data_IF_100101883144
#
_entry.id   IF_100101883144
#
_cell.length_a   1.000
_cell.length_b   1.000
_cell.length_c   1.000
_cell.angle_alpha   90.00
_cell.angle_beta   90.00
_cell.angle_gamma   90.00
#
_symmetry.space_group_name_H-M   'P 1'
#
loop_
_entity.id
_entity.type
_entity.pdbx_description
1 polymer ?
#
# COMPACT_ATOMS: atom_id res chain seq x y z
N UNK A 1 18.93 -38.13 -52.89
CA UNK A 1 19.43 -36.62 -53.18
C UNK A 1 18.94 -36.45 -51.26
N UNK A 2 19.64 -36.29 -50.61
CA UNK A 2 20.00 -35.77 -49.18
C UNK A 2 20.43 -34.22 -48.75
N UNK A 3 19.31 -33.51 -48.57
CA UNK A 3 19.42 -32.10 -48.04
C UNK A 3 19.77 -32.28 -46.46
N UNK A 4 20.77 -31.74 -45.68
CA UNK A 4 20.27 -32.13 -44.28
C UNK A 4 20.51 -30.22 -43.95
N UNK A 5 19.39 -30.61 -43.44
CA UNK A 5 18.73 -29.13 -42.76
C UNK A 5 19.51 -29.19 -41.17
N UNK A 6 20.76 -28.42 -40.85
CA UNK A 6 21.30 -27.91 -39.63
C UNK A 6 20.71 -27.43 -38.70
N UNK A 7 19.99 -27.78 -37.92
CA UNK A 7 18.97 -27.16 -37.02
C UNK A 7 20.28 -26.34 -35.98
N UNK A 8 19.74 -24.84 -35.58
CA UNK A 8 20.99 -24.07 -35.34
C UNK A 8 20.67 -24.38 -33.32
N UNK A 9 21.78 -24.70 -32.74
CA UNK A 9 21.26 -24.75 -30.90
C UNK A 9 20.47 -23.89 -30.37
N UNK A 10 19.48 -24.04 -30.16
CA UNK A 10 18.53 -23.31 -29.13
C UNK A 10 19.12 -23.10 -28.01
N UNK A 11 19.70 -21.90 -27.96
CA UNK A 11 19.89 -21.38 -26.26
C UNK A 11 18.94 -21.38 -25.37
N UNK A 12 19.07 -21.92 -24.52
CA UNK A 12 17.86 -22.25 -23.47
C UNK A 12 18.04 -20.33 -22.92
N UNK A 13 16.72 -20.15 -22.90
CA UNK A 13 15.84 -19.13 -22.51
C UNK A 13 15.89 -19.04 -20.80
N UNK A 14 16.79 -18.66 -20.38
CA UNK A 14 16.91 -18.13 -19.35
C UNK A 14 15.73 -17.24 -18.28
N UNK A 15 15.03 -17.59 -17.79
CA UNK A 15 13.78 -16.73 -17.59
C UNK A 15 14.43 -16.60 -15.99
N UNK A 16 14.41 -14.97 -15.51
CA UNK A 16 15.12 -14.84 -14.31
C UNK A 16 14.36 -15.11 -13.60
N UNK A 17 15.01 -15.82 -12.31
CA UNK A 17 14.99 -16.96 -10.73
C UNK A 17 14.46 -15.52 -10.08
N UNK A 18 13.58 -15.05 -9.74
CA UNK A 18 12.81 -14.75 -8.89
C UNK A 18 13.47 -14.98 -7.51
N UNK A 19 14.66 -14.40 -7.10
CA UNK A 19 15.23 -14.46 -5.75
C UNK A 19 13.92 -13.62 -4.60
N UNK A 20 13.17 -15.30 -4.36
CA UNK A 20 12.42 -15.24 -2.68
C UNK A 20 13.03 -14.28 -2.36
N UNK A 21 12.65 -13.41 -1.86
CA UNK A 21 13.38 -12.50 -0.34
C UNK A 21 12.98 -13.29 0.54
N UNK A 22 13.99 -13.57 1.16
CA UNK A 22 13.37 -14.65 2.54
C UNK A 22 13.56 -13.27 4.00
N UNK A 23 12.23 -13.54 4.27
CA UNK A 23 12.22 -11.74 4.71
C UNK A 23 12.84 -12.07 5.87
N UNK A 24 14.01 -11.60 6.71
CA UNK A 24 14.56 -11.81 7.75
C UNK A 24 13.80 -10.88 8.72
N UNK A 25 13.17 -11.61 9.19
CA UNK A 25 12.17 -11.20 10.15
C UNK A 25 13.06 -9.86 11.45
N UNK A 26 13.82 -10.51 11.82
CA UNK A 26 15.44 -9.54 12.69
C UNK A 26 15.69 -9.02 12.31
N UNK A 27 16.06 -8.58 10.84
CA UNK A 27 16.64 -7.24 10.29
C UNK A 27 15.55 -6.34 10.13
N UNK A 28 13.89 -6.46 10.67
CA UNK A 28 12.94 -5.35 10.17
C UNK A 28 13.63 -4.18 11.44
N UNK A 29 13.52 -2.84 10.58
CA UNK A 29 13.86 -1.65 11.47
C UNK A 29 12.35 -1.51 12.55
N UNK A 30 11.31 -1.62 12.42
CA UNK A 30 9.98 -1.56 12.79
C UNK A 30 9.40 -2.70 13.04
N UNK A 31 8.75 -3.00 14.48
CA UNK A 31 7.66 -3.98 14.71
C UNK A 31 6.64 -3.42 13.96
N UNK A 32 6.36 -3.46 12.79
CA UNK A 32 5.19 -2.43 12.22
C UNK A 32 4.53 -3.59 11.01
N UNK A 33 3.08 -3.85 10.86
CA UNK A 33 2.69 -4.44 9.89
C UNK A 33 2.18 -3.47 8.69
N UNK A 34 1.95 -3.01 7.80
CA UNK A 34 1.59 -2.82 6.77
C UNK A 34 1.03 -3.84 5.46
N UNK A 35 -0.60 -3.20 5.62
CA UNK A 35 -1.26 -3.97 4.68
C UNK A 35 -2.43 -3.78 4.05
N UNK A 36 -2.51 -3.56 2.42
CA UNK A 36 -3.15 -3.24 1.76
C UNK A 36 -4.44 -4.26 1.42
N UNK A 37 -5.73 -3.82 1.62
CA UNK A 37 -6.84 -5.14 1.14
C UNK A 37 -7.27 -4.53 0.07
N UNK A 38 -7.69 -5.25 -0.94
CA UNK A 38 -8.07 -4.74 -2.59
C UNK A 38 -8.42 -5.92 -3.24
N UNK A 39 -9.92 -5.13 -3.53
CA UNK A 39 -10.83 -6.64 -3.90
C UNK A 39 -12.03 -5.15 -5.11
N UNK A 40 -12.77 -6.24 -5.65
CA UNK A 40 -13.93 -5.35 -6.57
C UNK A 40 -14.50 -4.73 -5.68
N UNK A 41 -15.33 -3.73 -6.08
CA UNK A 41 -17.11 -3.47 -4.82
C UNK A 41 -17.67 -4.70 -4.75
N UNK A 42 -18.17 -4.70 -3.33
CA UNK A 42 -18.75 -5.96 -3.01
C UNK A 42 -18.30 -7.04 -2.61
N UNK A 43 -17.17 -6.91 -3.14
CA UNK A 43 -16.80 -8.84 -2.79
C UNK A 43 -15.86 -9.21 -1.34
N UNK A 44 -16.77 -8.49 -0.23
CA UNK A 44 -16.61 -8.54 0.90
C UNK A 44 -15.06 -8.30 1.97
N UNK A 45 -14.22 -7.36 0.75
CA UNK A 45 -12.72 -7.04 1.32
C UNK A 45 -13.21 -6.47 3.04
N UNK A 46 -13.82 -5.52 3.26
CA UNK A 46 -13.50 -4.77 4.39
C UNK A 46 -14.79 -5.64 5.49
N UNK A 47 -15.32 -6.64 5.72
CA UNK A 47 -15.58 -7.66 6.69
C UNK A 47 -14.29 -8.39 6.78
N UNK A 48 -13.83 -8.66 5.30
CA UNK A 48 -12.29 -9.44 5.72
C UNK A 48 -11.47 -8.68 6.49
N UNK A 49 -11.40 -7.43 6.10
CA UNK A 49 -10.41 -6.65 6.85
C UNK A 49 -10.31 -6.30 7.77
N UNK A 50 -11.72 -6.01 8.25
CA UNK A 50 -11.87 -5.98 9.89
C UNK A 50 -11.93 -7.48 10.71
N UNK A 51 -12.41 -8.60 10.40
CA UNK A 51 -11.63 -9.57 11.16
C UNK A 51 -10.59 -10.23 10.93
N UNK A 52 -9.78 -9.88 9.88
CA UNK A 52 -8.57 -9.96 10.60
C UNK A 52 -7.59 -8.97 11.17
N UNK A 53 -8.03 -7.88 11.27
CA UNK A 53 -7.74 -6.66 12.23
C UNK A 53 -8.04 -7.36 13.32
N UNK A 54 -9.11 -7.65 13.91
CA UNK A 54 -9.39 -8.30 15.72
C UNK A 54 -8.50 -8.97 15.69
N UNK A 55 -8.22 -10.04 14.70
CA UNK A 55 -7.39 -11.09 15.56
C UNK A 55 -5.81 -10.86 15.55
N UNK A 56 -5.54 -9.81 14.46
CA UNK A 56 -3.96 -9.25 15.25
C UNK A 56 -3.90 -8.18 16.07
N UNK A 57 -5.23 -7.86 16.75
CA UNK A 57 -5.42 -6.99 18.20
C UNK A 57 -5.76 -7.97 19.35
N UNK A 58 -6.47 -9.15 19.23
CA UNK A 58 -6.82 -9.69 20.28
C UNK A 58 -6.00 -11.26 20.40
N UNK A 59 -5.21 -11.73 19.30
CA UNK A 59 -4.43 -12.73 19.34
C UNK A 59 -3.31 -12.09 19.70
N UNK A 60 -2.62 -11.14 19.15
CA UNK A 60 -0.88 -10.51 18.90
C UNK A 60 -0.79 -9.23 19.61
N UNK A 61 -1.74 -8.91 19.78
CA UNK A 61 -1.51 -7.14 21.04
C UNK A 61 -1.69 -5.71 20.15
N UNK A 62 -1.27 -6.58 18.70
CA UNK A 62 -1.14 -5.60 17.53
C UNK A 62 -2.28 -3.89 17.84
N UNK A 63 -1.91 -2.62 17.92
CA UNK A 63 -2.61 -1.73 17.60
C UNK A 63 -2.93 -1.36 16.00
N UNK A 64 -4.20 -1.35 15.86
CA UNK A 64 -4.72 -1.24 14.48
C UNK A 64 -4.95 0.09 14.17
N UNK A 65 -4.54 0.10 13.10
CA UNK A 65 -4.76 2.17 12.49
C UNK A 65 -5.26 1.30 11.15
N UNK A 66 -6.63 1.63 10.84
CA UNK A 66 -7.08 1.73 9.90
C UNK A 66 -6.89 2.91 8.97
N UNK A 67 -6.49 2.70 7.34
CA UNK A 67 -6.16 3.86 6.91
C UNK A 67 -7.25 3.49 5.44
N UNK A 68 -8.47 4.43 5.41
CA UNK A 68 -9.39 4.44 4.54
C UNK A 68 -9.02 4.81 2.81
N UNK A 69 -8.37 4.71 1.68
CA UNK A 69 -8.53 5.31 0.62
C UNK A 69 -9.57 6.04 -0.03
N UNK A 70 -10.51 5.70 0.18
CA UNK A 70 -11.87 6.65 0.01
C UNK A 70 -11.83 8.05 0.96
N UNK A 71 -11.49 8.11 1.93
CA UNK A 71 -11.50 8.90 2.54
C UNK A 71 -10.15 10.13 2.10
N UNK A 72 -9.14 9.70 1.92
CA UNK A 72 -8.04 10.42 1.71
C UNK A 72 -8.84 10.70 0.44
N UNK A 73 -9.09 10.21 -1.03
CA UNK A 73 -9.21 11.01 -1.94
C UNK A 73 -10.70 12.12 -1.78
N UNK A 74 -11.20 11.46 -1.01
CA UNK A 74 -12.23 13.38 -0.46
C UNK A 74 -11.73 14.69 -0.26
N UNK A 75 -10.70 14.20 0.82
CA UNK A 75 -9.40 15.39 0.72
C UNK A 75 -8.75 16.21 -0.18
N UNK A 76 -9.09 15.41 -1.26
CA UNK A 76 -7.52 16.10 -2.51
C UNK A 76 -8.49 15.91 -3.82
N UNK A 77 -9.81 15.72 -3.81
CA UNK A 77 -10.90 15.54 -5.05
C UNK A 77 -10.27 17.04 -5.30
N UNK A 78 -10.75 18.62 -4.78
CA UNK A 78 -10.94 19.15 -5.48
C UNK A 78 -9.82 19.73 -5.98
N UNK A 79 -8.58 19.09 -5.86
CA UNK A 79 -6.66 19.41 -6.34
C UNK A 79 -6.95 18.88 -7.91
N UNK A 80 -7.86 17.93 -8.50
CA UNK A 80 -8.43 17.76 -9.63
C UNK A 80 -9.35 18.60 -10.57
N UNK A 81 -10.15 19.58 -9.49
CA UNK A 81 -11.52 20.12 -10.10
C UNK A 81 -12.49 19.77 -9.95
N UNK A 82 -12.72 17.85 -8.97
CA UNK A 82 -13.34 17.29 -8.82
C UNK A 82 -14.02 17.91 -6.96
N UNK A 83 -15.44 17.44 -6.73
CA UNK A 83 -15.86 17.64 -5.94
C UNK A 83 -16.36 15.84 -5.33
N UNK A 84 -15.91 15.19 -4.29
CA UNK A 84 -17.16 14.14 -4.04
C UNK A 84 -18.36 14.04 -3.36
N UNK A 85 -19.07 13.50 -4.71
CA UNK A 85 -20.49 13.36 -4.23
C UNK A 85 -21.16 12.57 -3.12
N UNK A 86 -21.63 13.78 -2.03
CA UNK A 86 -21.74 12.73 -0.27
C UNK A 86 -23.52 12.75 -0.58
N UNK A 87 -24.28 13.17 -1.51
CA UNK A 87 -25.54 12.78 -1.88
C UNK A 87 -25.78 11.51 -2.87
N UNK A 88 -27.00 10.84 -3.20
CA UNK A 88 -27.35 10.16 -3.89
C UNK A 88 -26.73 8.91 -3.31
N UNK A 89 -27.21 7.62 -4.78
CA UNK A 89 -27.16 6.26 -4.15
C UNK A 89 -25.45 5.88 -3.82
N UNK A 90 -26.12 4.64 -3.29
CA UNK A 90 -24.16 4.19 -3.05
C UNK A 90 -23.39 3.74 -4.17
N UNK A 91 -23.91 3.11 -5.51
CA UNK A 91 -23.14 3.19 -6.36
C UNK A 91 -22.42 4.40 -7.21
N UNK A 92 -23.13 5.65 -7.29
CA UNK A 92 -23.21 7.04 -7.71
C UNK A 92 -21.86 7.43 -7.42
N UNK A 93 -22.08 7.28 -5.32
CA UNK A 93 -20.88 7.48 -4.53
C UNK A 93 -19.47 6.59 -4.78
N UNK A 94 -19.40 5.93 -5.28
CA UNK A 94 -18.46 4.66 -5.25
C UNK A 94 -17.59 5.18 -7.35
N UNK A 95 -18.74 5.05 -7.73
CA UNK A 95 -18.52 5.68 -8.86
C UNK A 95 -17.89 7.00 -9.24
N UNK A 96 -17.91 7.80 -8.44
CA UNK A 96 -17.64 9.22 -8.39
C UNK A 96 -16.44 8.91 -7.55
N UNK A 97 -16.15 8.39 -6.50
CA UNK A 97 -14.68 8.14 -5.86
C UNK A 97 -13.85 7.55 -6.96
N UNK A 98 -13.91 6.31 -7.52
CA UNK A 98 -13.37 5.82 -8.90
C UNK A 98 -12.95 6.82 -9.77
N UNK A 99 -13.74 7.61 -10.33
CA UNK A 99 -13.56 8.56 -11.29
C UNK A 99 -12.21 9.89 -11.18
N UNK A 100 -12.61 10.11 -9.97
CA UNK A 100 -11.61 10.80 -8.85
C UNK A 100 -10.10 10.77 -8.84
N UNK A 101 -10.30 9.29 -8.31
CA UNK A 101 -9.12 8.13 -8.47
C UNK A 101 -7.93 8.01 -9.61
N UNK A 102 -9.16 7.73 -10.60
CA UNK A 102 -8.49 7.43 -12.17
C UNK A 102 -7.88 9.35 -12.69
N UNK A 103 -8.54 9.88 -12.39
CA UNK A 103 -7.89 11.28 -13.05
C UNK A 103 -6.95 12.18 -12.20
N UNK A 104 -6.73 11.62 -10.76
CA UNK A 104 -5.77 12.22 -9.98
C UNK A 104 -4.76 10.91 -10.59
N UNK A 105 -4.44 9.58 -10.81
CA UNK A 105 -3.49 8.89 -11.66
C UNK A 105 -3.17 9.50 -13.21
N UNK A 106 -4.14 10.27 -14.13
CA UNK A 106 -3.94 10.94 -15.30
C UNK A 106 -3.16 12.09 -14.85
N UNK A 107 -3.24 12.84 -14.05
CA UNK A 107 -3.57 14.43 -13.91
C UNK A 107 -1.76 14.17 -12.96
N UNK A 108 -1.64 13.63 -12.06
CA UNK A 108 -0.49 13.65 -10.84
C UNK A 108 0.61 12.80 -11.50
N UNK A 109 0.01 11.59 -10.93
CA UNK A 109 0.84 10.36 -11.60
C UNK A 109 -0.16 8.17 -11.01
N UNK A 110 0.90 7.55 -11.62
CA UNK A 110 0.29 6.35 -11.65
C UNK A 110 -0.04 5.98 -10.25
N UNK A 111 1.08 6.69 -8.86
CA UNK A 111 1.58 5.91 -7.58
C UNK A 111 0.32 6.82 -6.44
N UNK A 112 0.25 8.19 -7.23
CA UNK A 112 -0.13 9.16 -6.40
C UNK A 112 -1.08 8.69 -5.55
N UNK A 113 -1.63 8.10 -5.71
CA UNK A 113 -2.94 7.03 -4.43
C UNK A 113 -1.69 6.68 -3.01
N UNK A 114 -0.91 6.21 -3.65
CA UNK A 114 0.08 5.16 -2.67
C UNK A 114 0.89 6.13 -2.24
N UNK A 115 1.15 6.92 -2.72
CA UNK A 115 2.04 8.04 -2.13
C UNK A 115 0.91 8.70 -1.04
N UNK A 116 0.00 9.06 -0.84
CA UNK A 116 -0.95 9.56 -0.26
C UNK A 116 -1.46 9.07 1.15
N UNK A 117 -1.21 7.53 1.01
CA UNK A 117 -1.12 6.42 1.78
C UNK A 117 0.04 6.26 2.84
N UNK A 118 1.49 6.75 1.95
CA UNK A 118 2.14 6.46 2.76
C UNK A 118 2.47 7.80 3.66
N UNK A 119 2.24 8.88 2.99
CA UNK A 119 2.14 10.12 4.16
C UNK A 119 1.28 9.50 4.85
N UNK A 120 0.04 9.38 5.21
CA UNK A 120 -1.04 9.67 6.21
C UNK A 120 -0.25 8.43 7.15
N UNK A 121 0.38 7.37 6.79
CA UNK A 121 0.83 6.65 7.69
C UNK A 121 2.41 7.14 8.37
N UNK A 122 3.17 7.98 7.51
CA UNK A 122 4.38 9.34 8.49
C UNK A 122 4.01 10.22 9.20
N UNK A 123 2.31 11.02 8.47
CA UNK A 123 1.89 11.66 9.50
C UNK A 123 1.34 10.80 11.30
N UNK A 124 0.76 9.86 10.91
CA UNK A 124 0.28 8.76 11.87
C UNK A 124 1.85 8.43 12.42
N UNK A 125 3.19 7.53 12.20
CA UNK A 125 4.36 7.52 13.17
C UNK A 125 4.56 8.94 13.50
N UNK A 126 4.45 10.14 13.08
CA UNK A 126 5.24 10.87 13.20
C UNK A 126 4.20 11.73 14.74
N UNK A 127 3.16 11.82 14.40
CA UNK A 127 2.32 12.46 16.09
C UNK A 127 2.30 10.82 17.24
N UNK A 128 2.58 9.90 16.65
CA UNK A 128 2.92 8.82 17.79
C UNK A 128 4.21 9.14 18.45
N UNK A 129 5.26 10.23 17.74
CA UNK A 129 6.41 10.17 18.32
C UNK A 129 7.77 9.31 18.03
N UNK A 130 7.30 8.34 16.87
CA UNK A 130 7.79 6.91 16.19
C UNK A 130 9.03 7.65 15.23
N UNK A 131 9.77 9.03 15.40
CA UNK A 131 11.01 9.32 14.38
C UNK A 131 12.10 9.11 15.69
N UNK A 132 13.12 9.36 15.63
CA UNK A 132 14.40 10.08 16.41
C UNK A 132 14.95 11.06 15.47
N UNK A 133 15.11 12.02 16.30
CA UNK A 133 15.73 13.06 16.21
C UNK A 133 17.20 12.75 15.82
N UNK A 134 17.38 13.01 14.88
CA UNK A 134 19.23 12.79 14.58
C UNK A 134 19.58 14.59 14.22
N UNK A 135 20.41 14.71 14.71
CA UNK A 135 20.72 16.39 14.67
C UNK A 135 21.30 16.37 13.01
N UNK A 136 21.90 15.58 12.11
CA UNK A 136 22.55 15.83 10.97
C UNK A 136 21.38 14.96 9.64
N UNK A 137 20.49 14.41 10.12
CA UNK A 137 19.94 13.36 9.31
C UNK A 137 18.98 13.69 8.16
N UNK A 138 19.24 14.21 7.19
CA UNK A 138 18.54 14.59 6.14
C UNK A 138 17.29 13.60 5.64
N UNK A 139 16.94 12.38 6.63
CA UNK A 139 15.93 11.20 6.74
C UNK A 139 15.44 11.02 7.67
N UNK A 140 14.14 11.50 7.96
CA UNK A 140 13.77 11.02 9.29
C UNK A 140 14.48 9.12 9.55
N UNK A 141 14.51 9.07 10.74
CA UNK A 141 14.77 7.66 11.60
C UNK A 141 13.65 7.35 12.31
N UNK A 142 13.33 6.14 11.89
CA UNK A 142 11.59 5.16 12.96
C UNK A 142 12.96 4.69 14.85
N UNK A 143 12.04 5.17 15.15
CA UNK A 143 12.13 5.33 16.95
C UNK A 143 11.91 3.51 16.70
N UNK A 144 12.92 2.66 17.59
CA UNK A 144 12.86 1.41 17.65
C UNK A 144 12.20 1.43 19.03
N UNK A 145 11.18 0.42 19.39
CA UNK A 145 10.67 0.39 20.54
C UNK A 145 11.16 -0.96 21.22
N UNK A 146 12.45 -0.56 21.65
CA UNK A 146 13.01 -1.28 22.43
C UNK A 146 12.00 -1.80 23.87
N UNK A 147 11.55 -3.06 23.73
CA UNK A 147 10.79 -3.31 25.13
C UNK A 147 12.04 -4.07 25.77
N UNK A 148 12.13 -3.19 26.76
CA UNK A 148 12.80 -3.86 27.88
C UNK A 148 11.73 -5.07 28.67
N UNK A 149 12.25 -6.26 28.69
CA UNK A 149 11.29 -7.48 29.69
C UNK A 149 12.33 -7.20 30.56
#
# INVERSE_FOLDING_TARGET
MKGTVKRLPTKPSASPTRKHAQLNVTARRTPELVMAFVGAAGSGVTPVANAFASELKEQFGYEIHHIKVSTLLRNVADSVGEKSITTGSKADKIENLQNIGNKLRQLKSADYLMKICVQEIAKKRHNAGGYQRAADALVAIPKRWVAFY
#
